data_IF_195394227682
#
_entry.id   IF_195394227682
#
_cell.length_a   1.000
_cell.length_b   1.000
_cell.length_c   1.000
_cell.angle_alpha   90.00
_cell.angle_beta   90.00
_cell.angle_gamma   90.00
#
_symmetry.space_group_name_H-M   'P 1'
#
loop_
_entity.id
_entity.type
_entity.pdbx_description
1 polymer ?
#
# COMPACT_ATOMS: atom_id res chain seq x y z
N UNK A 1 -10.13 -28.36 -11.30
CA UNK A 1 -8.96 -28.90 -11.95
C UNK A 1 -8.60 -27.57 -11.11
N UNK A 2 -7.56 -27.88 -9.63
CA UNK A 2 -6.49 -26.95 -9.24
C UNK A 2 -5.56 -27.12 -9.50
N UNK A 3 -5.06 -25.85 -10.47
CA UNK A 3 -3.28 -25.61 -10.94
C UNK A 3 -2.41 -25.77 -9.96
N UNK A 4 -2.69 -25.05 -8.67
CA UNK A 4 -2.08 -24.84 -7.81
C UNK A 4 -2.01 -25.72 -6.26
N UNK A 5 -1.04 -26.18 -6.34
CA UNK A 5 -0.69 -26.85 -4.81
C UNK A 5 -1.30 -26.28 -3.53
N UNK A 6 -1.47 -26.75 -2.00
CA UNK A 6 -1.74 -26.07 -1.40
C UNK A 6 -1.33 -25.32 -0.99
N UNK A 7 0.29 -25.01 -0.69
CA UNK A 7 0.96 -24.12 -0.59
C UNK A 7 1.00 -23.15 -1.44
N UNK A 8 1.01 -23.59 -3.02
CA UNK A 8 0.87 -21.90 -3.68
C UNK A 8 -0.53 -21.53 -3.62
N UNK A 9 -1.60 -22.09 -3.15
CA UNK A 9 -2.96 -21.10 -3.17
C UNK A 9 -2.88 -20.63 -1.70
N UNK A 10 -2.33 -21.44 -0.51
CA UNK A 10 -1.71 -20.36 0.56
C UNK A 10 -1.22 -18.99 0.63
N UNK A 11 0.07 -19.71 -0.11
CA UNK A 11 0.93 -18.28 -0.41
C UNK A 11 -0.25 -16.65 -1.02
N UNK A 12 -0.71 -17.19 -2.58
CA UNK A 12 -1.84 -16.54 -3.17
C UNK A 12 -2.55 -15.98 -1.93
N UNK A 13 -3.23 -16.20 -1.30
CA UNK A 13 -4.16 -15.93 -0.42
C UNK A 13 -4.06 -15.10 0.49
N UNK A 14 -2.54 -15.59 0.97
CA UNK A 14 -1.82 -14.27 2.13
C UNK A 14 -0.97 -13.26 1.63
N UNK A 15 -0.79 -13.46 0.39
CA UNK A 15 -0.27 -12.20 -0.82
C UNK A 15 -1.46 -11.18 -0.77
N UNK A 16 -2.68 -11.61 -1.12
CA UNK A 16 -3.58 -11.00 -1.44
C UNK A 16 -4.22 -10.56 0.21
N UNK A 17 -4.44 -10.66 1.04
CA UNK A 17 -4.53 -10.39 2.36
C UNK A 17 -3.68 -9.47 2.47
N UNK A 18 -2.44 -9.42 2.79
CA UNK A 18 -1.27 -8.77 3.12
C UNK A 18 -1.12 -7.54 2.26
N UNK A 19 -1.85 -7.48 0.96
CA UNK A 19 -1.99 -6.61 0.50
C UNK A 19 -3.34 -5.43 0.73
N UNK A 20 -4.16 -6.17 0.58
CA UNK A 20 -5.17 -5.38 0.92
C UNK A 20 -5.37 -5.08 2.55
N UNK A 21 -4.78 -5.64 3.47
CA UNK A 21 -4.63 -4.74 4.69
C UNK A 21 -3.43 -3.88 4.57
N UNK A 22 -2.42 -3.91 3.55
CA UNK A 22 -1.53 -2.89 3.93
C UNK A 22 -2.12 -1.64 3.15
N UNK A 23 -3.32 -1.46 2.05
CA UNK A 23 -3.63 -0.37 1.52
C UNK A 23 -5.24 0.25 2.34
N UNK A 24 -5.44 -1.12 2.98
CA UNK A 24 -6.11 -0.47 4.33
C UNK A 24 -6.11 0.52 5.14
N UNK A 25 -4.97 0.05 5.85
CA UNK A 25 -4.02 0.73 7.00
C UNK A 25 -3.51 2.26 6.13
N UNK A 26 -2.93 1.82 5.25
CA UNK A 26 -2.27 3.30 4.82
C UNK A 26 -3.58 4.27 3.93
N UNK A 27 -4.75 3.81 3.45
CA UNK A 27 -5.77 5.05 2.93
C UNK A 27 -5.94 6.40 3.79
N UNK A 28 -6.37 6.38 5.07
CA UNK A 28 -6.36 7.40 5.76
C UNK A 28 -5.56 7.94 6.36
N UNK A 29 -4.23 7.62 6.26
CA UNK A 29 -2.79 8.44 6.33
C UNK A 29 -2.53 8.79 4.80
N UNK A 30 -2.56 7.68 4.22
CA UNK A 30 -2.29 9.15 2.11
C UNK A 30 -3.61 10.15 1.92
N UNK A 31 -4.67 9.91 2.70
CA UNK A 31 -5.54 11.08 2.45
C UNK A 31 -5.24 12.10 3.16
N UNK A 32 -4.75 11.86 4.13
CA UNK A 32 -4.34 13.06 5.18
C UNK A 32 -3.05 14.02 4.77
N UNK A 33 -1.68 12.89 4.23
CA UNK A 33 -0.74 13.48 3.87
C UNK A 33 -0.80 14.21 2.12
N UNK A 34 -1.51 13.53 1.80
CA UNK A 34 -2.08 14.37 0.25
C UNK A 34 -2.80 15.64 0.54
N UNK A 35 -3.61 15.27 1.21
CA UNK A 35 -4.17 16.64 1.34
C UNK A 35 -3.25 17.54 2.20
N UNK A 36 -2.52 17.36 3.44
CA UNK A 36 -1.51 18.22 3.86
C UNK A 36 -0.71 19.25 2.95
N UNK A 37 0.18 17.76 2.24
CA UNK A 37 0.59 18.34 1.06
C UNK A 37 0.08 19.14 -0.21
N UNK A 38 -1.01 18.83 -0.41
CA UNK A 38 -1.42 20.02 -1.53
C UNK A 38 -1.98 21.62 -0.82
N UNK A 39 -2.60 21.14 -0.06
CA UNK A 39 -3.75 22.50 0.79
C UNK A 39 -2.79 23.64 1.59
N UNK A 40 -1.93 22.73 2.21
CA UNK A 40 -1.16 23.26 3.49
C UNK A 40 -0.07 23.91 2.66
N UNK A 41 0.66 24.93 3.46
CA UNK A 41 2.18 25.92 3.36
C UNK A 41 2.46 25.98 4.44
N UNK A 42 3.76 25.54 4.62
CA UNK A 42 4.29 25.83 6.31
C UNK A 42 5.51 25.58 6.09
N UNK A 43 6.74 25.82 7.09
CA UNK A 43 8.22 25.82 7.02
C UNK A 43 8.07 24.31 7.08
N UNK A 44 9.09 23.36 6.20
CA UNK A 44 9.22 22.04 6.43
C UNK A 44 8.48 21.30 5.24
N UNK A 45 7.50 21.44 4.85
CA UNK A 45 7.05 20.90 3.28
C UNK A 45 7.43 20.10 2.79
N UNK A 46 8.83 20.91 2.37
CA UNK A 46 9.49 19.66 0.95
C UNK A 46 10.39 18.64 1.61
N UNK A 47 10.44 18.92 3.05
CA UNK A 47 11.00 18.02 3.79
C UNK A 47 10.06 16.89 4.28
N UNK A 48 8.88 16.89 4.49
CA UNK A 48 7.57 15.75 4.47
C UNK A 48 7.40 15.38 3.29
N UNK A 49 7.70 15.79 2.27
CA UNK A 49 7.22 15.71 0.93
C UNK A 49 8.28 14.81 0.33
N UNK A 50 9.37 15.01 1.06
CA UNK A 50 10.47 14.13 0.68
C UNK A 50 11.19 12.43 1.39
N UNK A 51 10.30 13.05 2.73
CA UNK A 51 10.15 11.97 3.90
C UNK A 51 9.52 10.94 3.26
N UNK A 52 7.90 11.23 2.61
CA UNK A 52 7.14 10.69 2.29
C UNK A 52 7.70 9.80 1.28
N UNK A 53 8.36 10.00 0.42
CA UNK A 53 8.70 9.42 -0.47
C UNK A 53 10.06 8.91 -0.72
N UNK A 54 10.38 8.44 0.51
CA UNK A 54 11.64 8.05 0.55
C UNK A 54 11.80 6.79 0.40
N UNK A 55 10.57 5.95 0.98
CA UNK A 55 10.62 4.37 0.30
C UNK A 55 10.60 4.24 -0.58
N UNK A 56 10.60 4.91 -1.93
CA UNK A 56 11.07 4.52 -3.20
C UNK A 56 12.13 4.86 -3.90
N UNK A 57 12.99 5.76 -2.90
CA UNK A 57 14.66 5.34 -2.89
C UNK A 57 15.43 4.80 -2.52
N UNK A 58 14.60 4.54 -1.43
CA UNK A 58 15.66 3.19 -0.43
C UNK A 58 15.69 1.87 -1.37
N UNK A 59 16.42 1.00 -1.21
CA UNK A 59 16.26 -0.09 -1.40
C UNK A 59 15.09 -0.91 -0.24
N UNK A 60 14.14 -1.91 -0.76
CA UNK A 60 13.55 -2.33 0.03
C UNK A 60 13.98 -3.05 1.08
N UNK A 61 15.24 -3.62 1.31
CA UNK A 61 15.84 -4.30 2.34
C UNK A 61 15.97 -3.70 3.10
N UNK A 62 16.66 -2.10 3.05
CA UNK A 62 17.16 -1.03 3.81
C UNK A 62 15.73 -0.84 4.66
N UNK A 63 14.74 -0.53 3.83
CA UNK A 63 13.08 -0.04 4.49
C UNK A 63 12.57 -1.16 6.05
N UNK A 64 12.53 -2.28 5.24
CA UNK A 64 12.55 -3.38 5.55
C UNK A 64 13.26 -3.81 7.27
N UNK A 65 15.16 -3.06 7.41
CA UNK A 65 15.82 -3.68 8.39
C UNK A 65 15.05 -2.64 9.24
N UNK A 66 15.23 -1.04 8.73
CA UNK A 66 14.38 0.32 9.32
C UNK A 66 12.77 0.19 10.31
N UNK A 67 12.25 -1.19 9.70
CA UNK A 67 11.09 -1.51 10.65
C UNK A 67 11.33 -2.53 11.66
N UNK A 68 12.50 -3.50 11.26
CA UNK A 68 12.96 -4.23 11.89
C UNK A 68 13.55 -3.77 13.37
N UNK A 69 14.45 -2.76 12.99
CA UNK A 69 14.79 -1.86 14.48
C UNK A 69 14.11 -1.04 15.03
N UNK A 70 13.12 -0.56 14.57
CA UNK A 70 11.49 0.17 15.12
C UNK A 70 10.58 -0.72 15.65
N UNK A 71 10.27 -1.61 14.99
CA UNK A 71 9.36 -2.38 15.26
C UNK A 71 9.49 -3.60 15.87
N UNK A 72 10.87 -4.19 15.81
CA UNK A 72 10.98 -5.24 16.21
C UNK A 72 10.74 -5.40 18.09
N UNK A 73 10.94 -6.72 18.37
CA UNK A 73 10.75 -7.12 19.77
C UNK A 73 11.03 -6.31 20.88
N UNK A 74 12.60 -5.90 20.72
CA UNK A 74 13.34 -4.99 21.19
C UNK A 74 13.64 -3.72 20.57
N UNK A 75 12.63 -3.33 19.75
CA UNK A 75 12.53 -1.96 19.31
C UNK A 75 11.48 -0.77 19.92
N UNK A 76 12.11 0.39 19.55
CA UNK A 76 11.25 1.30 20.09
C UNK A 76 9.52 1.57 20.60
N UNK A 77 9.41 1.28 19.27
CA UNK A 77 7.81 0.90 19.06
C UNK A 77 7.22 -0.06 18.92
N UNK A 78 8.16 -1.50 18.65
CA UNK A 78 7.42 -2.89 18.79
C UNK A 78 7.29 -3.05 20.52
N UNK A 79 8.07 -2.95 21.10
CA UNK A 79 8.28 -2.87 22.73
C UNK A 79 7.35 -2.05 23.42
N UNK A 80 6.95 -0.94 22.69
CA UNK A 80 5.92 -0.20 23.18
C UNK A 80 4.32 -0.56 22.89
N UNK A 81 4.25 -1.21 21.74
CA UNK A 81 3.07 -1.99 21.28
C UNK A 81 2.83 -3.12 22.00
N UNK A 82 3.65 -3.96 22.16
CA UNK A 82 3.49 -5.31 22.94
C UNK A 82 2.94 -4.70 24.68
N UNK A 83 3.33 -3.80 24.95
CA UNK A 83 3.59 -3.43 26.60
C UNK A 83 2.23 -2.91 26.37
N UNK A 84 2.01 -2.44 26.00
CA UNK A 84 0.68 -1.39 25.80
C UNK A 84 -0.73 -2.21 25.20
N UNK A 85 -0.39 -2.71 24.07
CA UNK A 85 -1.50 -3.43 23.08
C UNK A 85 -1.28 -4.59 23.17
N UNK A 86 -0.33 -5.66 23.63
CA UNK A 86 -0.21 -6.70 23.31
C UNK A 86 0.20 -7.27 21.80
N UNK A 87 0.72 -6.08 21.27
CA UNK A 87 0.23 -6.28 19.71
C UNK A 87 2.06 -6.77 19.51
N UNK A 88 2.54 -7.93 18.43
CA UNK A 88 3.35 -7.68 18.09
C UNK A 88 3.42 -8.11 16.55
N UNK A 89 4.47 -7.00 15.69
CA UNK A 89 4.55 -7.16 14.19
C UNK A 89 5.40 -8.03 13.54
N UNK A 90 6.77 -8.07 14.28
CA UNK A 90 7.43 -9.05 13.94
C UNK A 90 7.42 -10.75 13.47
N UNK A 91 6.86 -11.41 12.70
CA UNK A 91 7.33 -12.43 12.06
C UNK A 91 5.27 -12.51 11.55
N UNK A 92 4.45 -11.70 11.72
CA UNK A 92 3.05 -11.76 11.43
C UNK A 92 2.90 -11.23 10.18
N UNK A 93 1.48 -11.74 10.01
CA UNK A 93 1.34 -11.20 8.53
C UNK A 93 0.55 -9.28 8.82
N UNK A 94 0.37 -9.06 10.14
CA UNK A 94 0.25 -7.50 10.41
C UNK A 94 1.49 -6.94 9.72
N UNK A 95 2.92 -7.32 10.23
CA UNK A 95 3.91 -7.16 10.26
C UNK A 95 4.30 -6.66 8.86
N UNK A 96 3.91 -7.87 7.71
CA UNK A 96 4.45 -8.01 6.03
C UNK A 96 3.18 -7.23 5.76
N UNK A 97 2.13 -6.69 6.31
CA UNK A 97 0.93 -5.42 5.90
C UNK A 97 1.81 -4.12 5.92
N UNK A 98 2.42 -4.42 7.28
CA UNK A 98 3.19 -2.89 7.55
C UNK A 98 4.44 -2.85 6.59
N UNK A 99 5.61 -3.47 6.47
CA UNK A 99 6.11 -3.61 5.54
C UNK A 99 5.86 -3.37 4.34
N UNK A 100 4.92 -3.70 3.74
CA UNK A 100 4.02 -2.98 2.17
C UNK A 100 3.53 -2.26 2.36
N UNK A 101 2.78 -1.87 3.06
CA UNK A 101 2.23 -0.53 3.14
C UNK A 101 3.04 0.62 2.97
N UNK A 102 4.35 0.86 3.99
CA UNK A 102 5.12 1.54 3.83
C UNK A 102 5.88 1.90 2.47
N UNK A 103 6.35 0.73 2.08
CA UNK A 103 6.51 0.58 0.88
C UNK A 103 5.36 1.28 -0.35
N UNK A 104 4.03 0.67 -0.67
CA UNK A 104 3.07 1.14 -1.56
C UNK A 104 2.43 2.98 -1.14
N UNK A 105 3.00 3.52 0.27
CA UNK A 105 2.31 4.57 0.88
C UNK A 105 2.76 5.95 -0.11
N UNK A 106 3.57 5.64 -0.67
CA UNK A 106 4.42 7.19 -1.33
C UNK A 106 3.19 7.01 -2.82
N UNK A 107 3.46 6.23 -3.34
CA UNK A 107 2.26 5.84 -4.80
C UNK A 107 0.77 6.17 -4.53
N UNK A 108 0.42 5.94 -3.28
CA UNK A 108 -1.36 6.20 -3.36
C UNK A 108 -0.71 7.62 -2.89
N UNK A 109 -0.10 8.43 -2.31
CA UNK A 109 -0.05 9.88 -1.65
C UNK A 109 0.18 10.38 -3.19
N UNK A 110 1.02 9.91 -3.53
CA UNK A 110 1.03 10.90 -5.46
C UNK A 110 0.13 10.59 -6.12
N UNK A 111 -1.10 9.78 -6.31
CA UNK A 111 -2.08 9.55 -7.20
C UNK A 111 -3.16 10.39 -6.58
N UNK A 112 -3.19 10.40 -4.74
CA UNK A 112 -3.93 11.28 -4.63
C UNK A 112 -4.13 12.69 -4.71
N UNK A 113 -2.53 12.74 -4.81
CA UNK A 113 -2.25 14.48 -4.85
C UNK A 113 -2.77 15.03 -6.44
N UNK A 114 -2.17 14.23 -7.29
CA UNK A 114 -2.50 14.63 -8.15
C UNK A 114 -3.80 15.23 -8.83
N UNK A 115 -4.81 14.00 -7.98
CA UNK A 115 -6.25 14.07 -8.49
C UNK A 115 -7.14 15.49 -7.68
N UNK A 116 -6.60 15.34 -6.11
CA UNK A 116 -6.48 16.31 -5.32
C UNK A 116 -6.06 18.18 -5.53
N UNK A 117 -5.21 17.94 -6.64
CA UNK A 117 -4.65 19.21 -7.41
C UNK A 117 -5.94 20.04 -8.25
N UNK A 118 -6.51 18.64 -9.15
CA UNK A 118 -7.70 19.21 -10.44
C UNK A 118 -8.90 19.34 -9.52
N UNK A 119 -9.28 19.58 -7.95
CA UNK A 119 -10.46 19.92 -7.23
C UNK A 119 -10.26 21.62 -7.06
N UNK A 120 -11.12 22.13 -7.92
CA UNK A 120 -11.30 23.64 -7.77
C UNK A 120 -11.85 24.30 -6.03
N UNK A 121 -10.37 25.01 -6.30
CA UNK A 121 -10.98 25.64 -4.40
C UNK A 121 -12.13 26.43 -4.79
N UNK A 122 -12.58 27.03 -5.75
CA UNK A 122 -13.99 28.06 -5.68
C UNK A 122 -15.15 26.69 -4.90
N UNK A 123 -15.15 25.65 -5.89
CA UNK A 123 -16.56 24.93 -4.79
C UNK A 123 -16.06 24.77 -3.14
N UNK A 124 -14.48 24.59 -3.15
CA UNK A 124 -14.71 24.60 -1.68
C UNK A 124 -14.94 26.11 -0.70
N UNK A 125 -14.66 27.30 -1.50
CA UNK A 125 -14.85 28.10 -1.11
C UNK A 125 -16.53 28.46 -1.35
N UNK A 126 -17.07 28.31 -2.08
CA UNK A 126 -18.91 28.19 -2.18
C UNK A 126 -19.65 27.45 -0.90
N UNK A 127 -18.77 26.39 -1.17
CA UNK A 127 -19.41 25.53 0.15
C UNK A 127 -19.15 26.50 1.72
N UNK A 128 -17.68 26.91 1.39
CA UNK A 128 -17.68 27.85 3.08
C UNK A 128 -18.56 28.68 3.48
N UNK A 129 -18.82 29.69 2.05
CA UNK A 129 -19.97 30.86 2.14
C UNK A 129 -21.49 30.50 2.43
N UNK A 130 -21.72 28.83 2.00
CA UNK A 130 -22.93 28.43 2.57
C UNK A 130 -23.26 28.20 3.83
N UNK A 131 -21.57 27.97 4.76
CA UNK A 131 -21.61 27.98 6.20
C UNK A 131 -20.74 26.12 6.20
N UNK A 132 -20.74 25.66 5.47
CA UNK A 132 -19.98 24.17 5.72
C UNK A 132 -18.74 24.16 6.51
N UNK A 133 -18.77 23.45 6.93
CA UNK A 133 -17.74 23.44 8.31
C UNK A 133 -16.27 22.55 7.54
N UNK A 134 -15.29 22.36 7.73
CA UNK A 134 -14.49 21.84 7.47
C UNK A 134 -14.11 20.15 6.53
N UNK A 135 -14.50 19.53 8.00
CA UNK A 135 -15.19 18.34 7.61
C UNK A 135 -16.43 18.22 6.81
N UNK A 136 -17.10 18.63 6.43
CA UNK A 136 -18.28 18.87 5.85
C UNK A 136 -17.97 19.06 4.56
N UNK A 137 -17.08 20.44 4.17
CA UNK A 137 -16.54 20.50 2.77
C UNK A 137 -15.95 19.21 2.16
N UNK A 138 -14.85 18.65 3.07
CA UNK A 138 -13.95 17.99 2.36
C UNK A 138 -14.81 16.62 2.45
N UNK A 139 -15.78 16.34 3.19
CA UNK A 139 -16.63 15.11 2.74
C UNK A 139 -17.64 14.96 1.76
N UNK A 140 -17.70 16.50 1.54
CA UNK A 140 -19.24 16.35 0.10
C UNK A 140 -18.71 17.05 -0.86
N UNK A 141 -17.35 17.61 -0.79
CA UNK A 141 -16.72 18.30 -1.80
C UNK A 141 -15.66 17.78 -2.68
N UNK A 142 -14.52 17.43 -1.65
CA UNK A 142 -12.87 17.25 -1.93
C UNK A 142 -13.13 15.80 -2.44
N UNK A 143 -13.64 15.47 -1.31
CA UNK A 143 -13.41 13.62 -1.34
C UNK A 143 -14.15 12.81 -2.64
N UNK A 144 -15.53 13.05 -2.63
CA UNK A 144 -15.90 12.93 -3.72
C UNK A 144 -15.44 13.47 -5.23
N UNK A 145 -14.64 14.29 -5.35
CA UNK A 145 -13.95 14.95 -6.42
C UNK A 145 -12.81 14.54 -7.02
N UNK A 146 -12.00 14.08 -5.77
CA UNK A 146 -10.99 13.17 -5.91
C UNK A 146 -11.35 11.73 -5.71
N UNK A 147 -12.19 10.97 -5.76
CA UNK A 147 -12.54 9.63 -5.53
C UNK A 147 -11.77 8.78 -6.50
N UNK A 148 -11.36 9.72 -8.18
CA UNK A 148 -10.49 8.82 -9.20
C UNK A 148 -9.26 8.64 -8.62
N UNK A 149 -8.91 10.02 -8.01
CA UNK A 149 -7.06 9.64 -7.57
C UNK A 149 -6.92 8.28 -6.30
N UNK A 150 -8.21 8.27 -5.39
CA UNK A 150 -8.39 7.81 -4.37
C UNK A 150 -8.34 6.44 -4.45
N UNK A 151 -9.01 5.91 -5.15
CA UNK A 151 -9.44 4.73 -6.23
C UNK A 151 -7.55 4.19 -7.04
N UNK A 152 -7.25 5.08 -7.97
CA UNK A 152 -6.26 4.73 -8.33
C UNK A 152 -4.76 4.99 -7.64
N UNK A 153 -4.84 5.51 -6.99
CA UNK A 153 -4.21 5.13 -5.88
C UNK A 153 -3.92 3.72 -5.07
N UNK A 154 -5.04 3.64 -4.01
CA UNK A 154 -5.71 2.30 -3.94
C UNK A 154 -4.90 1.20 -4.65
N UNK A 155 -5.48 1.06 -5.53
CA UNK A 155 -5.40 -0.14 -6.71
C UNK A 155 -3.67 0.09 -7.29
N UNK A 156 -3.27 1.23 -7.55
CA UNK A 156 -1.74 0.84 -7.33
C UNK A 156 -0.83 0.73 -6.67
N UNK A 157 -1.48 0.98 -5.12
CA UNK A 157 -0.60 0.43 -3.83
C UNK A 157 -1.00 -1.16 -4.10
N UNK A 158 -1.67 -1.41 -4.02
CA UNK A 158 -2.56 -3.40 -3.81
C UNK A 158 -1.64 -4.01 -4.95
N UNK A 159 -1.64 -3.10 -6.33
CA UNK A 159 -0.55 -3.85 -7.66
C UNK A 159 0.76 -3.88 -7.03
N UNK A 160 1.15 -2.68 -6.61
CA UNK A 160 2.86 -2.90 -5.73
C UNK A 160 2.68 -3.94 -4.69
N UNK A 161 2.35 -4.06 -3.80
CA UNK A 161 1.96 -4.37 -2.92
C UNK A 161 2.19 -6.02 -2.91
N UNK A 162 1.44 -6.79 -4.26
CA UNK A 162 1.63 -7.89 -4.22
C UNK A 162 2.91 -8.10 -4.91
N UNK A 163 3.88 -7.49 -5.36
CA UNK A 163 5.43 -7.64 -5.57
C UNK A 163 6.09 -7.46 -4.85
N UNK A 164 5.72 -7.10 -3.35
CA UNK A 164 6.89 -6.76 -2.43
C UNK A 164 7.61 -7.91 -1.99
N UNK A 165 8.84 -8.04 -2.13
CA UNK A 165 9.42 -8.84 -1.72
C UNK A 165 10.75 -8.19 -0.30
N UNK A 166 11.40 -7.32 -0.77
CA UNK A 166 12.75 -6.68 0.33
C UNK A 166 12.20 -6.38 1.17
N UNK A 167 11.45 -5.49 1.52
CA UNK A 167 10.85 -4.93 2.70
C UNK A 167 10.17 -6.32 3.66
N UNK A 168 9.53 -7.01 2.96
CA UNK A 168 8.66 -8.15 3.64
C UNK A 168 9.92 -9.49 4.09
N UNK A 169 10.77 -9.52 3.58
CA UNK A 169 11.85 -10.37 3.74
C UNK A 169 12.74 -10.58 4.74
N UNK A 170 13.15 -8.88 5.23
CA UNK A 170 13.70 -8.23 5.78
C UNK A 170 13.01 -8.03 7.36
N UNK A 171 12.17 -7.73 7.17
CA UNK A 171 11.25 -7.05 8.09
C UNK A 171 10.27 -8.71 9.43
N UNK A 172 10.16 -9.45 8.43
CA UNK A 172 8.64 -10.72 9.11
C UNK A 172 9.60 -11.95 8.76
N UNK A 173 10.76 -12.13 8.20
CA UNK A 173 10.75 -13.30 7.28
C UNK A 173 10.21 -14.14 6.36
N UNK A 174 10.44 -15.33 6.08
CA UNK A 174 9.52 -16.22 4.98
C UNK A 174 8.67 -17.23 5.88
N UNK A 175 7.76 -17.40 6.72
CA UNK A 175 7.12 -18.19 7.13
C UNK A 175 6.01 -18.68 6.97
N UNK A 176 6.17 -20.47 6.15
CA UNK A 176 4.55 -20.71 5.54
C UNK A 176 3.52 -20.30 6.21
N UNK A 177 2.28 -20.35 6.02
CA UNK A 177 1.26 -19.63 6.43
C UNK A 177 1.09 -18.24 7.34
N UNK A 178 2.21 -17.65 7.48
CA UNK A 178 2.49 -16.79 8.20
C UNK A 178 2.92 -15.24 7.22
N UNK A 179 3.76 -15.54 6.81
CA UNK A 179 4.47 -14.41 5.92
C UNK A 179 4.98 -14.97 4.40
N UNK A 180 4.75 -15.92 4.24
CA UNK A 180 4.81 -16.28 2.88
C UNK A 180 3.90 -16.03 1.52
N UNK A 181 4.23 -15.56 1.49
CA UNK A 181 3.91 -13.97 0.42
C UNK A 181 3.95 -14.76 -1.48
N UNK A 182 3.30 -14.31 -2.51
CA UNK A 182 4.14 -15.17 -3.51
C UNK A 182 5.26 -14.48 -4.07
N UNK A 183 5.72 -13.69 -3.65
CA UNK A 183 7.33 -13.37 -4.31
C UNK A 183 8.37 -14.38 -3.16
N UNK A 184 7.81 -14.58 -2.31
CA UNK A 184 8.82 -15.54 -0.82
C UNK A 184 8.44 -16.57 -1.50
N UNK A 185 7.35 -16.96 -1.30
CA UNK A 185 7.64 -18.74 -1.98
C UNK A 185 7.95 -18.66 -3.60
N UNK A 186 7.78 -18.24 -4.42
CA UNK A 186 8.87 -17.98 -5.69
C UNK A 186 10.01 -18.11 -5.33
N UNK A 187 10.69 -16.88 -4.71
CA UNK A 187 12.08 -17.45 -4.03
C UNK A 187 12.34 -18.31 -3.38
N UNK A 188 11.80 -19.28 -2.25
CA UNK A 188 11.87 -20.78 -1.93
C UNK A 188 11.90 -21.65 -3.13
N UNK A 189 10.96 -21.99 -3.99
CA UNK A 189 10.93 -22.72 -5.01
C UNK A 189 11.87 -22.48 -5.56
N UNK A 190 12.48 -21.45 -6.29
CA UNK A 190 14.20 -21.25 -6.82
C UNK A 190 15.33 -21.99 -6.08
N UNK A 191 15.00 -21.70 -4.86
CA UNK A 191 16.41 -22.44 -4.00
C UNK A 191 16.22 -23.60 -3.83
N UNK A 192 15.06 -24.15 -3.73
CA UNK A 192 14.71 -25.96 -3.86
C UNK A 192 14.96 -27.06 -5.18
N UNK A 193 15.77 -28.18 -4.79
CA UNK A 193 16.37 -28.84 -6.06
C UNK A 193 15.08 -29.40 -6.56
N UNK A 194 14.79 -28.89 -7.95
CA UNK A 194 13.41 -29.90 -8.44
C UNK A 194 12.18 -28.79 -8.38
N UNK A 195 12.30 -27.40 -7.94
CA UNK A 195 11.43 -26.71 -7.79
C UNK A 195 10.92 -25.79 -9.03
N UNK A 196 11.68 -26.19 -10.61
CA UNK A 196 11.25 -25.23 -11.03
C UNK A 196 9.96 -24.87 -11.47
N UNK A 197 8.97 -26.46 -11.59
CA UNK A 197 7.80 -26.48 -11.91
C UNK A 197 6.83 -25.69 -11.15
N UNK A 198 7.25 -25.32 -10.34
CA UNK A 198 6.69 -24.55 -8.79
C UNK A 198 6.49 -23.14 -8.83
N UNK A 199 7.58 -22.96 -8.81
CA UNK A 199 8.80 -21.58 -9.15
C UNK A 199 7.71 -20.66 -10.90
N UNK A 200 7.48 -21.80 -11.90
CA UNK A 200 7.05 -21.21 -13.57
C UNK A 200 5.82 -21.56 -12.52
N UNK A 201 4.92 -21.71 -11.73
CA UNK A 201 3.41 -21.39 -11.83
C UNK A 201 3.41 -20.32 -10.85
N UNK A 202 4.38 -19.89 -9.87
CA UNK A 202 4.04 -19.22 -8.77
C UNK A 202 4.44 -17.95 -10.11
N UNK A 203 5.29 -17.77 -10.55
CA UNK A 203 5.57 -16.73 -11.67
C UNK A 203 4.75 -16.46 -12.47
N UNK A 204 3.88 -17.18 -13.20
CA UNK A 204 2.80 -17.23 -14.20
C UNK A 204 1.47 -16.33 -13.39
N UNK A 205 1.37 -16.93 -11.86
CA UNK A 205 0.19 -16.35 -11.23
C UNK A 205 0.56 -14.97 -11.28
N UNK A 206 1.96 -14.73 -10.51
CA UNK A 206 1.76 -13.62 -10.29
C UNK A 206 2.00 -12.33 -11.40
N UNK A 207 2.25 -12.98 -12.73
CA UNK A 207 2.13 -11.89 -13.73
C UNK A 207 0.80 -11.80 -13.89
N UNK A 208 0.00 -13.24 -13.79
CA UNK A 208 -1.76 -12.62 -14.39
C UNK A 208 -1.95 -11.80 -13.35
N UNK A 209 -1.98 -11.97 -12.06
CA UNK A 209 -2.37 -10.84 -10.83
C UNK A 209 -1.84 -9.57 -11.32
N UNK A 210 -0.84 -9.32 -11.56
CA UNK A 210 0.20 -7.70 -12.11
C UNK A 210 -0.60 -7.45 -13.35
N UNK A 211 -1.24 -8.14 -14.41
CA UNK A 211 -1.44 -7.90 -15.02
C UNK A 211 -3.45 -7.28 -14.72
N UNK A 212 -3.77 -8.02 -14.64
CA UNK A 212 -5.04 -7.91 -13.77
C UNK A 212 -5.40 -6.87 -12.91
N UNK A 213 -4.25 -6.18 -11.81
CA UNK A 213 -4.11 -4.88 -11.15
C UNK A 213 -4.07 -4.06 -12.17
N UNK A 214 -3.43 -4.05 -12.89
CA UNK A 214 -3.19 -2.78 -13.86
C UNK A 214 -4.22 -2.35 -15.29
N UNK A 215 -5.01 -3.98 -15.13
CA UNK A 215 -6.37 -3.70 -16.47
C UNK A 215 -7.42 -3.46 -15.56
N UNK A 216 -7.25 -3.33 -14.52
CA UNK A 216 -9.04 -2.86 -12.95
C UNK A 216 -8.15 -1.25 -13.13
N UNK A 217 -7.17 -1.51 -12.93
CA UNK A 217 -6.44 0.14 -12.32
C UNK A 217 -6.89 1.30 -13.23
N UNK A 218 -6.60 0.64 -14.87
CA UNK A 218 -7.10 1.89 -15.67
C UNK A 218 -8.46 2.00 -16.30
N UNK A 219 -9.13 0.70 -15.68
CA UNK A 219 -10.50 0.32 -16.36
C UNK A 219 -11.32 1.28 -15.46
N UNK A 220 -11.29 0.99 -14.17
CA UNK A 220 -11.51 2.10 -12.61
C UNK A 220 -11.34 3.18 -13.17
N UNK A 221 -9.58 3.83 -13.50
CA UNK A 221 -9.54 5.29 -14.15
C UNK A 221 -10.70 5.97 -15.11
N UNK A 222 -10.64 5.31 -16.25
CA UNK A 222 -11.61 5.49 -17.44
C UNK A 222 -12.91 5.80 -16.84
N UNK A 223 -13.49 4.62 -16.11
CA UNK A 223 -14.78 4.48 -15.45
C UNK A 223 -15.43 5.84 -15.02
N UNK A 224 -14.20 6.14 -13.54
CA UNK A 224 -14.66 7.43 -13.26
C UNK A 224 -14.69 8.62 -13.76
N UNK A 225 -13.60 8.98 -14.86
CA UNK A 225 -13.24 10.13 -15.57
C UNK A 225 -14.69 10.54 -16.30
N UNK A 226 -14.79 9.40 -16.95
CA UNK A 226 -16.65 9.32 -18.01
C UNK A 226 -17.77 9.55 -16.61
N UNK A 227 -17.71 9.57 -15.22
CA UNK A 227 -19.09 9.59 -14.56
C UNK A 227 -18.54 11.06 -13.86
N UNK A 228 -17.54 11.47 -14.16
CA UNK A 228 -16.98 13.34 -13.76
C UNK A 228 -17.40 13.90 -14.70
N UNK A 229 -17.62 13.84 -16.34
CA UNK A 229 -18.07 14.69 -17.53
C UNK A 229 -16.61 15.05 -18.10
N UNK A 230 -15.48 14.23 -17.49
CA UNK A 230 -13.90 14.41 -18.36
C UNK A 230 -14.09 13.05 -19.23
#
# INVERSE_FOLDING_TARGET
MIWLSANESEALALSLSVAMRSVLMSLPFALLMSWILTRKQFVGRTFLDAFVHLPLVLPPVVVGYVLLVLFGARGPLGGWLERTFGIELIFTRNGAALATAVMAFPLMVRAMRISLETVDRGLEDAARTLGAGALDRFATVTLPLMLPGVLAGAITAFSAALGEFGAVITFVSNIPGETRTLPLALYSALQTPGGDAEAARLALVSVLLGVAGLLLSEWFARRVRRMLGR
#
